data_IF_589057455221
#
_entry.id   IF_589057455221
#
_cell.length_a   1.000
_cell.length_b   1.000
_cell.length_c   1.000
_cell.angle_alpha   90.00
_cell.angle_beta   90.00
_cell.angle_gamma   90.00
#
_symmetry.space_group_name_H-M   'P 1'
#
loop_
_entity.id
_entity.type
_entity.pdbx_description
1 polymer ?
#
# COMPACT_ATOMS: atom_id res chain seq x y z
N UNK A 1 8.54 8.57 18.63
CA UNK A 1 9.34 9.76 17.58
C UNK A 1 8.42 11.14 16.99
N UNK A 2 9.12 12.37 17.05
CA UNK A 2 7.94 12.82 16.87
C UNK A 2 7.83 13.33 14.79
N UNK A 3 6.96 12.51 14.56
CA UNK A 3 6.14 12.56 12.94
C UNK A 3 6.99 13.61 12.28
N UNK A 4 7.20 14.82 12.30
CA UNK A 4 7.76 16.08 11.63
C UNK A 4 9.15 15.41 11.36
N UNK A 5 10.01 14.53 11.85
CA UNK A 5 11.08 14.03 11.00
C UNK A 5 11.34 13.21 10.60
N UNK A 6 10.38 12.33 10.12
CA UNK A 6 9.78 11.38 9.26
C UNK A 6 9.53 12.41 7.86
N UNK A 7 8.71 13.63 7.84
CA UNK A 7 8.53 13.77 6.86
C UNK A 7 9.77 14.93 6.18
N UNK A 8 10.55 15.08 6.79
CA UNK A 8 12.08 15.69 6.57
C UNK A 8 13.03 15.19 5.67
N UNK A 9 12.85 13.61 6.14
CA UNK A 9 13.40 12.85 5.48
C UNK A 9 13.34 11.98 4.02
N UNK A 10 11.94 12.48 4.25
CA UNK A 10 10.86 12.25 2.77
C UNK A 10 11.70 12.84 1.60
N UNK A 11 11.75 14.70 1.81
CA UNK A 11 12.39 15.17 0.76
C UNK A 11 13.42 14.85 0.19
N UNK A 12 14.62 14.69 1.27
CA UNK A 12 15.25 15.01 0.56
C UNK A 12 16.71 13.73 -0.09
N UNK A 13 16.58 12.62 0.01
CA UNK A 13 16.36 11.44 -0.40
C UNK A 13 15.84 10.78 -1.95
N UNK A 14 15.85 11.12 -3.20
CA UNK A 14 16.12 10.27 -4.22
C UNK A 14 15.77 9.54 -5.03
N UNK A 15 14.95 10.43 -6.37
CA UNK A 15 14.44 9.53 -7.57
C UNK A 15 13.58 8.58 -7.09
N UNK A 16 11.96 9.04 -6.47
CA UNK A 16 11.34 7.96 -6.63
C UNK A 16 10.38 9.17 -6.70
N UNK A 17 9.51 9.35 -7.80
CA UNK A 17 8.22 10.55 -8.29
C UNK A 17 7.55 10.33 -6.24
N UNK A 18 7.46 11.56 -5.47
CA UNK A 18 6.96 12.00 -4.54
C UNK A 18 5.62 11.21 -4.24
N UNK A 19 5.57 10.44 -2.53
CA UNK A 19 4.59 9.85 -2.26
C UNK A 19 3.28 10.81 -2.42
N UNK A 20 3.17 11.73 -2.45
CA UNK A 20 2.19 13.21 -2.32
C UNK A 20 1.84 13.11 -3.67
N UNK A 21 2.30 12.36 -4.57
CA UNK A 21 1.62 12.42 -6.84
C UNK A 21 0.68 11.19 -6.65
N UNK A 22 0.62 10.13 -5.74
CA UNK A 22 0.10 8.75 -5.82
C UNK A 22 -1.09 9.13 -5.17
N UNK A 23 -2.38 8.68 -6.18
CA UNK A 23 -3.66 7.91 -5.75
C UNK A 23 -3.85 7.94 -4.85
N UNK A 24 -4.65 8.79 -3.89
CA UNK A 24 -4.92 8.49 -2.58
C UNK A 24 -6.55 8.07 -2.52
N UNK A 25 -6.81 6.12 -1.31
CA UNK A 25 -7.85 5.64 -1.78
C UNK A 25 -8.26 5.83 -0.27
N UNK A 26 -7.81 6.39 0.31
CA UNK A 26 -8.12 6.10 1.98
C UNK A 26 -8.85 6.55 2.60
N UNK A 27 -9.92 7.51 1.98
CA UNK A 27 -11.40 7.73 1.85
C UNK A 27 -12.57 6.83 1.24
N UNK A 28 -11.97 6.08 0.50
CA UNK A 28 -13.05 5.06 -0.07
C UNK A 28 -13.45 3.73 1.10
N UNK A 29 -14.58 3.29 0.93
CA UNK A 29 -15.40 2.32 1.61
C UNK A 29 -14.21 0.74 1.61
N UNK A 30 -13.41 0.25 2.59
CA UNK A 30 -12.80 -0.36 2.74
C UNK A 30 -13.28 -1.54 3.06
N UNK A 31 -12.36 -2.89 3.06
CA UNK A 31 -11.97 -3.82 3.82
C UNK A 31 -10.72 -3.96 4.31
N UNK A 32 -10.01 -4.44 5.53
CA UNK A 32 -9.60 -4.54 6.20
C UNK A 32 -8.75 -6.07 5.97
N UNK A 33 -7.36 -6.59 4.85
CA UNK A 33 -6.96 -8.07 5.10
C UNK A 33 -5.59 -8.24 5.76
N UNK A 34 -5.00 -9.45 5.74
CA UNK A 34 -4.03 -9.71 6.40
C UNK A 34 -3.22 -9.65 5.00
N UNK A 35 -1.61 -8.90 5.56
CA UNK A 35 -0.53 -8.91 4.66
C UNK A 35 0.06 -10.46 4.65
N UNK A 36 0.14 -11.05 3.35
CA UNK A 36 1.02 -12.22 3.03
C UNK A 36 2.17 -11.95 2.89
N UNK A 37 3.08 -13.26 2.72
CA UNK A 37 4.77 -13.17 2.65
C UNK A 37 5.33 -12.25 2.89
N UNK A 38 4.92 -11.90 4.56
CA UNK A 38 5.45 -10.49 5.16
C UNK A 38 7.35 -10.62 5.54
N UNK A 39 7.85 -9.36 5.04
CA UNK A 39 9.43 -9.88 4.92
C UNK A 39 9.24 -9.32 6.61
N UNK A 40 10.41 -9.84 7.06
CA UNK A 40 10.44 -9.93 8.94
C UNK A 40 11.96 -9.23 8.74
N UNK A 41 12.21 -8.09 9.52
CA UNK A 41 13.29 -7.44 10.01
C UNK A 41 13.27 -7.79 11.62
N UNK A 42 14.64 -8.25 12.08
CA UNK A 42 14.78 -8.29 13.33
C UNK A 42 14.93 -6.44 14.04
N UNK A 43 13.79 -6.60 14.81
CA UNK A 43 12.88 -4.47 15.24
C UNK A 43 12.57 -3.69 13.79
N UNK A 44 11.13 -4.64 13.65
CA UNK A 44 10.30 -4.10 12.49
C UNK A 44 9.16 -3.10 13.53
N UNK A 45 9.46 -1.87 13.61
CA UNK A 45 8.65 -0.71 13.97
C UNK A 45 7.05 -0.88 13.56
N UNK A 46 6.72 -1.70 12.26
CA UNK A 46 5.43 -1.71 12.09
C UNK A 46 4.71 -2.34 12.63
N UNK A 47 5.47 -3.53 13.42
CA UNK A 47 4.65 -4.69 14.21
C UNK A 47 5.28 -4.33 16.29
N UNK A 48 5.16 -3.10 16.14
CA UNK A 48 5.84 -2.98 17.52
C UNK A 48 4.30 -2.23 18.32
N UNK A 49 3.45 -1.97 17.13
CA UNK A 49 2.32 -1.31 17.46
C UNK A 49 0.96 -1.70 17.12
N UNK A 50 -0.31 -1.41 17.11
CA UNK A 50 -1.33 -2.12 17.02
C UNK A 50 -1.85 -1.11 15.91
N UNK A 51 -1.31 0.57 16.36
CA UNK A 51 -2.21 1.90 15.79
C UNK A 51 -2.35 1.71 13.78
N UNK A 52 -3.24 2.42 13.86
CA UNK A 52 -3.42 2.96 12.51
C UNK A 52 -2.29 3.49 11.75
N UNK A 53 -2.20 3.15 10.54
CA UNK A 53 -0.76 3.25 9.42
C UNK A 53 -0.90 3.36 8.16
N UNK A 54 -0.17 4.14 7.50
CA UNK A 54 -0.34 4.76 6.17
C UNK A 54 0.68 3.26 5.08
N UNK A 55 0.04 2.75 4.06
CA UNK A 55 0.75 1.85 3.24
C UNK A 55 0.64 2.62 1.82
N UNK A 56 1.57 1.93 1.04
CA UNK A 56 1.45 1.89 -0.53
C UNK A 56 1.30 1.02 -1.04
N UNK A 57 0.27 0.58 -1.77
CA UNK A 57 0.43 -0.65 -2.81
C UNK A 57 0.95 -0.54 -3.98
N UNK A 58 1.59 -1.68 -4.40
CA UNK A 58 2.41 -1.29 -5.65
C UNK A 58 1.81 -2.39 -6.92
N UNK A 59 1.59 -2.46 -8.29
CA UNK A 59 1.53 -3.58 -9.02
C UNK A 59 3.05 -4.17 -9.17
N UNK A 60 3.37 -4.98 -9.01
CA UNK A 60 4.63 -5.81 -9.53
C UNK A 60 4.28 -6.66 -10.53
N UNK A 61 5.17 -7.16 -11.51
CA UNK A 61 5.16 -8.44 -11.86
C UNK A 61 5.59 -9.32 -10.79
N UNK A 62 4.60 -10.82 -10.98
CA UNK A 62 4.62 -11.83 -9.73
C UNK A 62 5.77 -12.69 -10.31
N UNK A 63 6.51 -13.77 -9.04
CA UNK A 63 7.57 -14.22 -9.40
C UNK A 63 7.06 -15.79 -10.37
N UNK A 64 5.79 -15.83 -10.63
CA UNK A 64 5.94 -16.98 -11.77
C UNK A 64 5.21 -15.54 -13.24
N UNK A 65 5.59 -16.07 -14.10
CA UNK A 65 4.91 -15.64 -15.27
C UNK A 65 3.59 -14.91 -15.69
N UNK A 66 2.72 -15.72 -14.74
CA UNK A 66 1.01 -15.81 -14.47
C UNK A 66 0.49 -15.23 -13.51
N UNK A 67 1.18 -14.63 -12.22
CA UNK A 67 0.54 -13.98 -11.35
C UNK A 67 0.84 -12.82 -11.14
N UNK A 68 -0.31 -12.03 -10.72
CA UNK A 68 0.13 -10.83 -10.38
C UNK A 68 0.17 -10.50 -9.04
N UNK A 69 1.38 -10.02 -8.69
CA UNK A 69 1.59 -9.68 -7.31
C UNK A 69 1.44 -7.79 -6.92
N UNK A 70 0.63 -7.62 -5.83
CA UNK A 70 0.36 -6.51 -5.18
C UNK A 70 1.51 -6.53 -4.18
N UNK A 71 2.63 -5.73 -3.99
CA UNK A 71 3.59 -5.42 -2.86
C UNK A 71 2.68 -3.74 -2.13
N UNK A 72 2.92 -4.64 -1.03
CA UNK A 72 2.46 -3.53 0.09
C UNK A 72 4.15 -2.65 0.78
N UNK A 73 4.08 -1.55 0.46
CA UNK A 73 5.37 -0.89 1.24
C UNK A 73 4.61 0.35 2.08
N UNK A 74 5.70 -0.01 3.30
CA UNK A 74 6.17 1.16 4.46
C UNK A 74 7.38 1.72 3.91
N UNK A 75 7.56 2.92 4.68
CA UNK A 75 8.30 3.83 4.54
C UNK A 75 9.67 3.55 3.28
N UNK A 76 8.42 3.37 1.89
CA UNK A 76 9.56 2.95 0.83
C UNK A 76 9.85 1.63 0.60
N UNK A 77 9.90 0.80 2.00
CA UNK A 77 10.39 -0.49 1.86
C UNK A 77 9.24 -1.94 1.94
N UNK A 78 9.05 -2.71 1.12
CA UNK A 78 8.32 -4.03 0.83
C UNK A 78 8.24 -4.55 2.39
N UNK A 79 7.27 -4.62 2.70
CA UNK A 79 6.73 -5.28 4.37
C UNK A 79 5.73 -6.68 4.44
N UNK A 80 5.42 -6.70 2.97
CA UNK A 80 5.02 -7.80 2.25
C UNK A 80 3.96 -7.64 1.07
N UNK A 81 3.39 -8.64 0.83
CA UNK A 81 2.94 -8.65 -0.66
C UNK A 81 0.95 -8.85 -0.10
N UNK A 82 0.15 -8.55 -0.81
CA UNK A 82 -1.49 -8.96 -0.68
C UNK A 82 -1.80 -10.56 -1.19
N UNK A 83 -2.68 -10.72 -0.62
CA UNK A 83 -3.46 -12.10 -0.77
C UNK A 83 -3.81 -12.14 -2.41
N UNK A 84 -3.50 -13.51 -2.94
CA UNK A 84 -3.67 -13.78 -4.09
C UNK A 84 -4.85 -13.30 -5.15
N UNK A 85 -5.97 -13.82 -4.34
CA UNK A 85 -7.46 -13.14 -4.67
C UNK A 85 -7.36 -11.27 -4.70
N UNK A 86 -6.74 -10.86 -3.88
CA UNK A 86 -6.95 -9.76 -3.12
C UNK A 86 -5.85 -8.50 -4.48
N UNK A 87 -4.54 -9.45 -4.62
CA UNK A 87 -4.15 -8.63 -5.50
C UNK A 87 -4.33 -8.75 -7.31
N UNK A 88 -5.22 -10.11 -7.42
CA UNK A 88 -5.89 -10.20 -8.73
C UNK A 88 -7.22 -9.11 -8.90
N UNK A 89 -7.77 -8.90 -8.01
CA UNK A 89 -9.03 -8.10 -8.44
C UNK A 89 -8.60 -6.43 -8.41
N UNK A 90 -7.23 -6.70 -7.13
CA UNK A 90 -6.64 -4.86 -7.34
C UNK A 90 -5.72 -4.46 -8.78
N UNK A 91 -5.08 -5.40 -9.32
CA UNK A 91 -4.38 -5.57 -10.19
C UNK A 91 -4.35 -4.72 -11.23
N UNK A 92 -5.59 -4.47 -12.12
CA UNK A 92 -6.34 -4.15 -12.90
C UNK A 92 -6.86 -2.70 -12.54
N UNK A 93 -7.13 -2.08 -11.43
CA UNK A 93 -7.84 -1.10 -11.33
C UNK A 93 -6.44 -0.06 -11.00
N UNK A 94 -5.46 -0.86 -10.18
CA UNK A 94 -4.44 -0.11 -9.76
C UNK A 94 -3.65 0.34 -10.84
N UNK A 95 -3.46 -0.44 -12.04
CA UNK A 95 -2.88 -0.13 -13.23
C UNK A 95 -3.18 0.82 -13.62
N UNK A 96 -4.53 1.15 -13.55
CA UNK A 96 -4.99 2.47 -14.47
C UNK A 96 -5.20 3.92 -13.74
N UNK A 97 -4.26 3.42 -12.49
CA UNK A 97 -4.28 4.32 -11.62
C UNK A 97 -2.66 5.10 -11.24
N UNK A 98 -1.75 4.22 -12.47
CA UNK A 98 -0.05 4.34 -12.91
C UNK A 98 0.77 3.50 -11.94
N UNK A 99 -0.35 2.51 -11.34
CA UNK A 99 0.49 1.13 -10.73
C UNK A 99 0.52 1.22 -9.28
N UNK A 100 0.28 2.35 -8.63
CA UNK A 100 0.60 2.73 -7.15
C UNK A 100 -0.33 3.28 -6.80
N UNK A 101 -0.75 3.33 -4.96
CA UNK A 101 -1.86 4.05 -4.22
C UNK A 101 -1.70 4.15 -2.64
N UNK A 102 -1.70 5.06 -2.37
CA UNK A 102 -1.88 5.22 -1.08
C UNK A 102 -3.18 4.41 -0.20
N UNK A 103 -3.19 3.81 0.77
CA UNK A 103 -4.18 3.51 1.33
C UNK A 103 -3.84 2.89 3.10
N UNK A 104 -4.98 3.21 3.86
CA UNK A 104 -4.73 2.92 5.28
C UNK A 104 -4.66 1.82 5.69
N UNK A 105 -4.06 0.85 6.99
CA UNK A 105 -3.90 -0.34 7.33
C UNK A 105 -3.39 0.10 9.28
N UNK A 106 -2.98 -0.77 9.30
CA UNK A 106 -2.72 -1.04 10.94
C UNK A 106 -1.92 -2.49 11.07
N UNK A 107 -1.21 -2.03 12.14
CA UNK A 107 -0.41 -3.09 12.77
C UNK A 107 -1.22 -4.44 13.13
N UNK A 108 -0.16 -5.54 13.80
CA UNK A 108 -1.32 -6.43 13.60
C UNK A 108 -2.11 -7.30 14.68
N UNK A 109 -2.60 -7.91 14.75
CA UNK A 109 -3.58 -8.39 15.45
C UNK A 109 -3.18 -9.12 16.86
N UNK A 110 -3.66 -9.19 17.65
CA UNK A 110 -3.17 -9.91 18.96
C UNK A 110 -3.11 -11.04 18.99
N UNK A 111 -1.86 -11.49 19.33
CA UNK A 111 -1.50 -13.14 18.70
C UNK A 111 -1.25 -13.24 17.33
N UNK A 112 -0.69 -12.25 16.50
CA UNK A 112 -0.07 -12.20 15.02
C UNK A 112 1.07 -12.14 15.07
N UNK A 113 1.59 -11.42 13.85
CA UNK A 113 3.17 -10.73 13.69
C UNK A 113 2.35 -10.56 12.39
N UNK A 114 1.33 -10.35 11.74
CA UNK A 114 0.61 -9.87 10.09
C UNK A 114 -0.05 -8.59 10.05
N UNK A 115 0.77 -8.11 9.61
CA UNK A 115 0.14 -6.53 9.08
C UNK A 115 -1.22 -6.84 8.59
N UNK A 116 -1.53 -5.57 8.88
CA UNK A 116 -3.31 -5.42 8.49
C UNK A 116 -3.15 -3.89 6.93
N UNK A 117 -3.86 -4.37 5.92
CA UNK A 117 -4.20 -3.06 5.07
C UNK A 117 -5.37 -3.34 4.61
N UNK A 118 -5.77 -1.69 4.46
CA UNK A 118 -7.08 -1.49 3.98
C UNK A 118 -7.44 -1.65 2.55
N UNK A 119 -8.39 -2.39 1.57
CA UNK A 119 -8.56 -2.34 0.56
C UNK A 119 -9.84 -1.98 0.33
N UNK A 120 -9.67 -1.01 -0.74
CA UNK A 120 -10.97 -0.72 -1.17
C UNK A 120 -11.88 -1.91 -2.07
N UNK A 121 -13.00 -2.30 -1.86
CA UNK A 121 -13.90 -2.78 -3.00
C UNK A 121 -13.86 -2.41 -4.22
N UNK A 122 -13.88 -3.52 -5.23
CA UNK A 122 -13.94 -3.28 -6.88
C UNK A 122 -14.61 -2.06 -7.52
N UNK A 123 -15.83 -2.16 -6.77
CA UNK A 123 -17.04 -1.15 -6.85
C UNK A 123 -16.49 0.20 -6.63
N UNK A 124 -15.53 0.19 -5.32
CA UNK A 124 -15.15 1.97 -5.09
C UNK A 124 -13.95 2.26 -5.90
N UNK A 125 -13.55 1.25 -6.25
CA UNK A 125 -11.91 1.88 -7.20
C UNK A 125 -12.27 2.03 -8.67
N UNK A 126 -13.74 1.67 -9.08
CA UNK A 126 -14.14 2.12 -10.24
C UNK A 126 -14.56 3.49 -9.97
N UNK A 127 -15.07 4.31 -9.18
CA UNK A 127 -15.30 5.47 -8.75
C UNK A 127 -14.24 6.15 -8.69
N UNK A 128 -13.01 5.94 -8.68
CA UNK A 128 -12.01 6.77 -8.75
C UNK A 128 -11.78 6.95 -10.25
N UNK A 129 -11.10 8.57 -10.41
CA UNK A 129 -10.69 9.22 -11.65
C UNK A 129 -9.65 8.52 -12.15
N UNK A 130 -9.38 8.62 -13.26
CA UNK A 130 -8.06 7.96 -14.19
C UNK A 130 -7.09 8.80 -13.75
N UNK A 131 -5.57 8.40 -13.60
CA UNK A 131 -4.11 8.89 -13.49
C UNK A 131 -4.25 10.17 -14.49
N UNK A 132 -4.51 10.23 -15.87
CA UNK A 132 -4.53 11.27 -16.49
C UNK A 132 -5.46 12.94 -16.14
N UNK A 133 -6.38 12.45 -15.22
CA UNK A 133 -7.68 13.48 -14.95
C UNK A 133 -7.71 14.20 -13.79
N UNK A 134 -6.14 13.43 -12.87
CA UNK A 134 -5.83 14.08 -11.53
C UNK A 134 -4.71 15.14 -11.90
N UNK A 135 -3.39 14.85 -13.30
CA UNK A 135 -3.17 16.05 -13.65
C UNK A 135 -3.51 17.54 -14.53
N UNK A 136 -5.20 17.56 -14.73
CA UNK A 136 -5.43 18.42 -14.81
C UNK A 136 -6.63 19.03 -14.87
N UNK A 137 -6.64 19.20 -12.87
CA UNK A 137 -7.72 19.93 -12.16
C UNK A 137 -6.58 20.73 -11.29
#
# INVERSE_FOLDING_TARGET
MPTWLEHLCHSLIGRTRSHDDLPDLRDLPTSRVEVERTYYLVDDPERRTRDDRLYVLRVGRGRTRRAVDVAVHSNGRVVGFLPADSAAALAAPLARLGGAAVVNGAGPRPGTTRLRVDLPSAAAMQSVPRADEFAAA
#
